data_IF_194911485517
#
_entry.id   IF_194911485517
#
_cell.length_a   1.000
_cell.length_b   1.000
_cell.length_c   1.000
_cell.angle_alpha   90.00
_cell.angle_beta   90.00
_cell.angle_gamma   90.00
#
_symmetry.space_group_name_H-M   'P 1'
#
loop_
_entity.id
_entity.type
_entity.pdbx_description
1 polymer ?
#
# COMPACT_ATOMS: atom_id res chain seq x y z
N UNK A 1 37.05 13.83 -50.06
CA UNK A 1 36.10 14.53 -49.32
C UNK A 1 35.42 13.41 -48.78
N UNK A 2 36.25 12.59 -47.42
CA UNK A 2 35.82 11.46 -46.51
C UNK A 2 35.33 12.19 -45.36
N UNK A 3 35.36 13.47 -44.72
CA UNK A 3 35.32 13.54 -43.42
C UNK A 3 33.80 13.98 -42.67
N UNK A 4 33.09 14.69 -43.90
CA UNK A 4 31.77 15.26 -43.48
C UNK A 4 30.41 14.61 -43.53
N UNK A 5 30.61 13.29 -44.22
CA UNK A 5 29.96 12.03 -44.44
C UNK A 5 29.43 10.92 -42.99
N UNK A 6 31.18 11.11 -42.29
CA UNK A 6 31.23 10.26 -41.09
C UNK A 6 30.35 10.84 -39.37
N UNK A 7 30.83 12.35 -39.68
CA UNK A 7 29.92 13.29 -38.45
C UNK A 7 28.50 13.07 -38.94
N UNK A 8 28.08 12.92 -39.88
CA UNK A 8 26.71 13.22 -39.98
C UNK A 8 25.73 11.39 -39.81
N UNK A 9 26.70 10.67 -40.27
CA UNK A 9 26.02 9.09 -39.95
C UNK A 9 26.19 9.12 -38.07
N UNK A 10 27.22 9.42 -37.56
CA UNK A 10 27.77 9.53 -36.12
C UNK A 10 26.52 10.21 -35.33
N UNK A 11 26.43 11.39 -36.23
CA UNK A 11 25.16 12.24 -35.72
C UNK A 11 23.68 11.36 -35.37
N UNK A 12 23.58 10.90 -36.82
CA UNK A 12 21.99 10.33 -36.70
C UNK A 12 22.43 8.71 -35.48
N UNK A 13 23.16 8.33 -35.43
CA UNK A 13 23.26 6.91 -34.74
C UNK A 13 23.13 7.57 -33.47
N UNK A 14 24.04 8.59 -32.88
CA UNK A 14 23.74 9.56 -31.23
C UNK A 14 22.38 9.35 -31.11
N UNK A 15 21.58 10.35 -32.40
CA UNK A 15 20.40 10.83 -32.02
C UNK A 15 19.08 9.32 -32.06
N UNK A 16 19.35 8.75 -32.54
CA UNK A 16 18.58 7.49 -32.89
C UNK A 16 18.78 6.45 -31.33
N UNK A 17 19.63 6.84 -31.22
CA UNK A 17 19.91 5.68 -30.22
C UNK A 17 19.76 6.43 -28.72
N UNK A 18 19.89 7.76 -28.49
CA UNK A 18 19.14 8.24 -27.51
C UNK A 18 17.61 8.49 -27.15
N UNK A 19 17.08 8.65 -28.28
CA UNK A 19 15.53 7.83 -28.32
C UNK A 19 15.34 7.06 -28.18
N UNK A 20 16.37 5.68 -28.26
CA UNK A 20 15.25 4.76 -28.34
C UNK A 20 16.02 4.29 -26.37
N UNK A 21 17.20 4.95 -25.72
CA UNK A 21 17.37 4.90 -24.76
C UNK A 21 16.16 5.43 -23.75
N UNK A 22 15.88 6.90 -24.32
CA UNK A 22 14.62 6.97 -23.21
C UNK A 22 13.24 6.52 -23.32
N UNK A 23 13.07 5.94 -24.83
CA UNK A 23 12.11 4.82 -25.15
C UNK A 23 11.98 3.93 -23.90
N UNK A 24 12.94 3.00 -24.07
CA UNK A 24 13.24 2.09 -23.21
C UNK A 24 13.57 2.43 -21.39
N UNK A 25 13.74 3.75 -20.99
CA UNK A 25 13.80 4.07 -19.53
C UNK A 25 12.36 4.60 -19.24
N UNK A 26 11.44 4.88 -20.11
CA UNK A 26 10.17 5.20 -20.19
C UNK A 26 9.12 3.75 -19.59
N UNK A 27 9.69 3.09 -20.65
CA UNK A 27 9.07 1.39 -20.31
C UNK A 27 9.37 0.92 -19.13
N UNK A 28 10.67 1.32 -18.64
CA UNK A 28 11.17 0.77 -17.71
C UNK A 28 10.75 1.35 -16.28
N UNK A 29 10.32 2.28 -16.21
CA UNK A 29 9.64 3.36 -15.24
C UNK A 29 8.56 2.84 -15.14
N UNK A 30 7.20 3.02 -16.16
CA UNK A 30 6.08 2.50 -16.12
C UNK A 30 5.90 1.09 -16.06
N UNK A 31 6.54 -0.03 -15.78
CA UNK A 31 6.30 -1.09 -15.31
C UNK A 31 6.79 -1.23 -14.04
N UNK A 32 7.79 -0.14 -13.62
CA UNK A 32 8.31 -0.29 -12.41
C UNK A 32 6.64 0.53 -11.45
N UNK A 33 6.75 1.68 -11.61
CA UNK A 33 5.09 2.34 -11.22
C UNK A 33 4.18 1.46 -11.45
N UNK A 34 3.55 0.73 -12.02
CA UNK A 34 3.15 -0.24 -12.31
C UNK A 34 2.86 -1.65 -11.27
N UNK A 35 3.87 -2.12 -11.68
CA UNK A 35 4.15 -3.46 -10.62
C UNK A 35 4.17 -2.89 -8.88
N UNK A 36 4.87 -1.61 -8.47
CA UNK A 36 4.33 -0.97 -6.97
C UNK A 36 3.15 -1.05 -6.74
N UNK A 37 2.39 -0.28 -7.89
CA UNK A 37 0.78 0.03 -7.32
C UNK A 37 -0.37 -1.23 -7.63
N UNK A 38 0.06 -2.48 -8.69
CA UNK A 38 0.20 -3.65 -8.59
C UNK A 38 0.19 -4.62 -7.15
N UNK A 39 1.57 -4.27 -6.81
CA UNK A 39 2.56 -4.92 -5.55
C UNK A 39 1.48 -4.27 -4.07
N UNK A 40 1.31 -2.69 -4.42
CA UNK A 40 0.54 -2.03 -3.28
C UNK A 40 -1.40 -2.80 -2.70
N UNK A 41 -1.56 -2.84 -4.38
CA UNK A 41 -2.95 -3.27 -4.18
C UNK A 41 -3.54 -4.93 -4.01
N UNK A 42 -2.38 -5.50 -4.62
CA UNK A 42 -2.83 -7.30 -4.17
C UNK A 42 -1.50 -7.66 -2.41
N UNK A 43 -0.81 -6.87 -2.21
CA UNK A 43 0.25 -7.15 -1.11
C UNK A 43 -0.54 -5.78 -0.04
N UNK A 44 -1.45 -5.21 -0.28
CA UNK A 44 -2.26 -3.91 0.77
C UNK A 44 -3.01 -4.56 1.56
N UNK A 45 -3.44 -6.35 1.54
CA UNK A 45 -4.34 -7.32 1.95
C UNK A 45 -2.97 -7.64 3.27
N UNK A 46 -1.51 -7.35 3.63
CA UNK A 46 -0.95 -7.79 3.87
C UNK A 46 -0.11 -6.78 5.62
N UNK A 47 -0.69 -6.00 5.86
CA UNK A 47 -1.03 -5.29 6.55
C UNK A 47 -1.66 -6.27 7.63
N UNK A 48 -1.18 -6.88 8.26
CA UNK A 48 -1.12 -7.58 9.45
C UNK A 48 -2.95 -6.58 10.41
N UNK A 49 -3.75 -7.19 9.91
CA UNK A 49 -4.74 -6.52 10.73
C UNK A 49 -4.71 -7.62 12.16
N UNK A 50 -4.57 -7.76 13.48
CA UNK A 50 -4.16 -8.37 14.53
C UNK A 50 -6.14 -9.04 14.20
N UNK A 51 -5.18 -10.55 14.14
CA UNK A 51 -6.69 -11.07 13.96
C UNK A 51 -7.30 -11.31 15.02
N UNK A 52 -8.55 -10.80 15.15
CA UNK A 52 -9.38 -10.43 16.05
C UNK A 52 -10.07 -11.95 17.19
N UNK A 53 -9.66 -11.66 17.85
CA UNK A 53 -9.68 -13.47 18.70
C UNK A 53 -10.79 -13.28 19.36
N UNK A 54 -11.69 -13.97 19.65
CA UNK A 54 -12.84 -13.59 20.76
C UNK A 54 -12.15 -14.04 21.92
N UNK A 55 -12.83 -12.81 22.98
CA UNK A 55 -11.96 -13.31 24.32
C UNK A 55 -13.14 -13.21 25.31
N UNK A 56 -13.46 -14.71 26.13
CA UNK A 56 -14.37 -14.01 27.27
C UNK A 56 -14.21 -13.14 28.62
N UNK A 57 -15.02 -12.66 29.07
CA UNK A 57 -14.98 -11.78 29.96
C UNK A 57 -14.56 -12.52 31.12
N UNK A 58 -13.36 -12.37 31.87
CA UNK A 58 -13.52 -13.11 33.45
C UNK A 58 -14.45 -13.00 33.85
N UNK A 59 -15.17 -12.03 33.97
CA UNK A 59 -16.59 -11.90 35.01
C UNK A 59 -17.53 -11.87 34.35
N UNK A 60 -18.19 -13.26 34.18
CA UNK A 60 -19.47 -13.82 33.20
C UNK A 60 -20.32 -13.27 34.65
N UNK A 61 -20.96 -12.04 34.63
CA UNK A 61 -22.20 -11.55 34.84
C UNK A 61 -23.51 -12.48 34.52
N UNK A 62 -23.83 -13.41 35.40
CA UNK A 62 -25.46 -13.88 34.86
C UNK A 62 -26.22 -12.60 35.12
N UNK A 63 -26.98 -12.67 33.96
CA UNK A 63 -28.17 -11.67 33.53
C UNK A 63 -28.91 -11.56 34.59
N UNK A 64 -28.94 -11.41 35.61
CA UNK A 64 -30.22 -10.70 36.98
C UNK A 64 -31.19 -10.59 36.25
N UNK A 65 -32.48 -11.35 35.81
CA UNK A 65 -33.72 -11.44 35.68
C UNK A 65 -34.34 -10.19 34.67
N UNK A 66 -33.72 -8.62 35.32
CA UNK A 66 -33.64 -7.73 34.96
C UNK A 66 -32.46 -6.86 34.74
N UNK A 67 -31.72 -7.19 33.76
CA UNK A 67 -30.36 -6.45 33.48
C UNK A 67 -29.87 -5.09 33.93
N UNK A 68 -30.08 -4.83 35.06
CA UNK A 68 -29.67 -3.47 35.44
C UNK A 68 -28.67 -3.11 35.84
N UNK A 69 -28.35 -3.80 36.88
CA UNK A 69 -26.96 -4.08 37.28
C UNK A 69 -25.44 -3.81 36.11
N UNK A 70 -25.89 -4.74 34.96
CA UNK A 70 -25.36 -4.26 33.54
C UNK A 70 -25.04 -3.18 33.07
N UNK A 71 -26.51 -2.54 32.98
CA UNK A 71 -26.57 -1.30 32.73
C UNK A 71 -25.96 0.08 33.52
N UNK A 72 -25.32 0.22 34.85
CA UNK A 72 -25.55 0.44 35.74
C UNK A 72 -23.63 0.60 35.55
N UNK A 73 -22.77 -0.78 35.49
CA UNK A 73 -21.71 -0.78 35.51
C UNK A 73 -21.09 -0.18 34.15
N UNK A 74 -21.63 -0.36 33.18
CA UNK A 74 -21.24 0.66 31.48
C UNK A 74 -21.44 2.17 31.90
N UNK A 75 -22.32 2.76 32.36
CA UNK A 75 -22.36 4.17 32.66
C UNK A 75 -21.37 4.12 33.46
N UNK A 76 -20.92 3.59 34.30
CA UNK A 76 -19.58 4.21 35.15
C UNK A 76 -18.44 3.90 34.57
N UNK A 77 -18.44 3.22 33.48
CA UNK A 77 -16.91 2.91 33.27
C UNK A 77 -16.48 4.03 32.28
N UNK A 78 -17.80 4.70 31.55
CA UNK A 78 -17.73 5.75 30.52
C UNK A 78 -17.53 7.00 31.48
N UNK A 79 -17.48 7.59 32.33
CA UNK A 79 -17.36 8.68 33.66
C UNK A 79 -15.69 8.16 33.74
N UNK A 80 -15.22 7.32 34.57
CA UNK A 80 -13.89 7.16 34.41
C UNK A 80 -12.80 7.14 33.48
N UNK A 81 -13.17 7.38 31.87
CA UNK A 81 -12.42 7.34 31.03
C UNK A 81 -12.26 8.79 30.47
N UNK A 82 -12.52 9.77 31.02
CA UNK A 82 -12.29 11.47 30.68
C UNK A 82 -10.97 11.52 31.43
#
# INVERSE_FOLDING_TARGET
MESSGCIGLMAVVAVSSSVALVAVQAHKRLVSDFMKKVESELGGVKMSKPKKKVRFAADVIEPSTANKEYRRRRSSRAVDGI
#
